data_IF_265523050439
#
_entry.id   IF_265523050439
#
_cell.length_a   1.000
_cell.length_b   1.000
_cell.length_c   1.000
_cell.angle_alpha   90.00
_cell.angle_beta   90.00
_cell.angle_gamma   90.00
#
_symmetry.space_group_name_H-M   'P 1'
#
loop_
_entity.id
_entity.type
_entity.pdbx_description
1 polymer ?
#
# COMPACT_ATOMS: atom_id res chain seq x y z
N UNK A 1 17.75 32.30 31.27
CA UNK A 1 16.99 33.05 29.58
C UNK A 1 17.28 34.39 30.18
N UNK A 2 17.97 35.29 29.99
CA UNK A 2 17.96 36.67 29.90
C UNK A 2 16.85 36.96 29.33
N UNK A 3 16.41 38.21 29.80
CA UNK A 3 15.84 39.03 29.83
C UNK A 3 16.23 40.09 29.30
N UNK A 4 16.31 40.50 28.05
CA UNK A 4 17.28 41.97 27.73
C UNK A 4 16.39 42.80 27.73
N UNK A 5 17.20 43.27 29.20
CA UNK A 5 16.75 44.71 29.50
C UNK A 5 17.35 46.44 28.57
N UNK A 6 16.69 46.50 28.02
CA UNK A 6 17.12 48.32 27.68
C UNK A 6 17.49 49.07 28.83
N UNK A 7 18.64 49.02 28.87
CA UNK A 7 19.35 50.27 29.23
C UNK A 7 19.26 51.67 28.94
N UNK A 8 18.32 52.42 29.98
CA UNK A 8 18.21 53.62 29.25
C UNK A 8 19.45 54.92 30.02
N UNK A 9 19.51 55.39 29.55
CA UNK A 9 20.52 56.39 29.92
C UNK A 9 21.42 56.56 31.20
N UNK A 10 22.48 56.27 31.60
CA UNK A 10 23.30 56.36 33.06
C UNK A 10 23.34 57.93 33.42
N UNK A 11 22.96 58.31 34.65
CA UNK A 11 23.19 59.30 35.25
C UNK A 11 24.47 59.74 35.72
N UNK A 12 25.07 60.14 35.74
CA UNK A 12 26.57 60.16 36.23
C UNK A 12 26.66 61.23 37.21
N UNK A 13 26.36 61.03 38.48
CA UNK A 13 26.76 61.55 39.74
C UNK A 13 28.34 61.49 40.51
N UNK A 14 28.88 62.14 40.48
CA UNK A 14 30.73 62.34 41.02
C UNK A 14 30.55 63.65 41.93
N UNK A 15 30.74 63.00 43.76
CA UNK A 15 31.57 64.08 44.77
C UNK A 15 32.83 63.21 44.91
N UNK A 16 33.02 61.91 44.69
CA UNK A 16 34.62 61.65 44.75
C UNK A 16 35.33 60.74 44.17
N UNK A 17 35.11 61.22 42.39
CA UNK A 17 36.14 60.43 41.60
C UNK A 17 35.59 59.31 41.73
N UNK A 18 34.74 58.55 42.08
CA UNK A 18 33.76 57.22 41.68
C UNK A 18 32.87 57.32 40.63
N UNK A 19 32.80 56.90 39.70
CA UNK A 19 31.85 56.94 38.79
C UNK A 19 30.67 55.76 39.50
N UNK A 20 29.59 56.36 39.78
CA UNK A 20 28.51 54.94 40.21
C UNK A 20 27.52 55.28 38.62
N UNK A 21 26.75 54.29 38.61
CA UNK A 21 25.96 54.56 37.31
C UNK A 21 24.68 53.75 38.08
N UNK A 22 22.92 54.23 37.62
CA UNK A 22 22.28 53.65 38.14
C UNK A 22 21.43 53.43 36.43
N UNK A 23 21.36 51.80 36.49
CA UNK A 23 20.49 50.97 35.56
C UNK A 23 19.13 51.05 36.03
N UNK A 24 18.17 51.71 35.49
CA UNK A 24 16.88 51.29 35.64
C UNK A 24 16.32 50.48 34.59
N UNK A 25 16.26 49.31 34.83
CA UNK A 25 15.47 48.52 33.70
C UNK A 25 14.04 48.62 33.84
N UNK A 26 13.11 49.16 32.81
CA UNK A 26 11.64 49.02 32.84
C UNK A 26 10.92 47.56 32.15
N UNK A 27 10.35 46.96 32.74
CA UNK A 27 9.61 45.40 32.36
C UNK A 27 8.07 45.95 31.76
N UNK A 28 7.92 45.83 30.59
CA UNK A 28 6.24 46.22 30.52
C UNK A 28 5.89 45.37 30.41
N UNK A 29 4.33 45.11 30.62
CA UNK A 29 3.26 44.10 31.02
C UNK A 29 3.36 43.27 29.68
N UNK A 30 3.71 44.13 28.49
CA UNK A 30 3.81 43.29 26.65
C UNK A 30 4.76 42.10 27.05
N UNK A 31 5.78 42.74 27.89
CA UNK A 31 7.29 42.06 27.97
C UNK A 31 6.54 40.87 28.41
N UNK A 32 6.57 41.11 29.95
CA UNK A 32 6.02 39.67 31.05
C UNK A 32 4.94 38.95 29.89
N UNK A 33 3.96 39.11 29.21
CA UNK A 33 3.04 38.04 28.49
C UNK A 33 3.98 37.43 26.96
N UNK A 34 4.76 38.00 26.37
CA UNK A 34 5.93 37.55 25.45
C UNK A 34 6.63 36.28 26.36
N UNK A 35 7.17 36.85 27.13
CA UNK A 35 8.07 36.04 28.17
C UNK A 35 7.71 34.52 28.47
N UNK A 36 6.47 34.93 29.14
CA UNK A 36 5.32 33.89 29.76
C UNK A 36 4.78 32.97 28.28
N UNK A 37 4.16 33.46 27.19
CA UNK A 37 4.17 32.25 25.87
C UNK A 37 5.41 31.92 25.30
N UNK A 38 6.61 32.08 25.75
CA UNK A 38 7.98 31.67 25.02
C UNK A 38 8.10 30.65 26.00
N UNK A 39 8.43 30.75 27.57
CA UNK A 39 8.05 29.17 28.08
C UNK A 39 6.92 28.27 27.94
N UNK A 40 6.39 29.07 27.85
CA UNK A 40 5.05 27.93 27.40
C UNK A 40 5.09 26.75 26.10
N UNK A 41 5.57 27.68 25.35
CA UNK A 41 5.85 27.27 24.04
C UNK A 41 7.21 26.55 24.14
N UNK A 42 8.20 26.60 24.92
CA UNK A 42 9.47 25.77 25.31
C UNK A 42 8.86 24.43 25.90
N UNK A 43 7.72 24.65 26.65
CA UNK A 43 7.41 23.27 27.61
C UNK A 43 6.04 22.68 27.41
N UNK A 44 5.69 23.41 25.84
CA UNK A 44 4.70 22.29 25.30
C UNK A 44 4.53 21.13 24.94
N UNK A 45 4.08 19.77 25.15
CA UNK A 45 4.60 18.79 24.70
C UNK A 45 3.31 18.32 24.56
N UNK A 46 3.06 17.57 22.48
CA UNK A 46 1.91 16.95 22.31
C UNK A 46 1.36 15.97 22.89
N UNK A 47 0.36 15.62 23.16
CA UNK A 47 0.04 14.19 23.89
C UNK A 47 0.49 13.05 22.11
N UNK A 48 0.98 12.13 22.23
CA UNK A 48 1.38 10.79 20.95
C UNK A 48 0.46 9.50 21.91
N UNK A 49 -0.18 9.28 20.59
CA UNK A 49 -0.83 8.00 20.78
C UNK A 49 0.09 6.94 20.76
N UNK A 50 -0.24 5.45 21.26
CA UNK A 50 0.27 4.59 21.59
C UNK A 50 0.09 4.01 19.98
N UNK A 51 1.30 3.47 19.71
CA UNK A 51 1.40 2.75 17.89
C UNK A 51 2.04 2.07 17.71
N UNK A 52 2.33 1.14 16.83
CA UNK A 52 2.63 -0.66 16.82
C UNK A 52 4.27 0.35 16.43
N UNK A 53 5.08 -0.66 17.11
CA UNK A 53 6.45 0.05 16.69
C UNK A 53 7.60 -0.92 15.86
N UNK A 54 7.13 -2.13 15.95
CA UNK A 54 7.52 -3.02 14.96
C UNK A 54 6.04 -4.05 14.65
N UNK A 55 6.18 -4.84 13.06
CA UNK A 55 5.41 -5.66 12.56
C UNK A 55 6.64 -7.10 12.52
N UNK A 56 6.20 -8.14 13.13
CA UNK A 56 6.86 -9.21 13.04
C UNK A 56 5.95 -9.88 11.82
N UNK A 57 5.50 -9.65 10.49
CA UNK A 57 5.08 -11.04 9.81
C UNK A 57 5.11 -12.31 10.14
N UNK A 58 4.19 -13.15 10.18
CA UNK A 58 3.54 -14.45 11.04
C UNK A 58 4.64 -14.73 12.00
N UNK A 59 4.82 -13.92 12.79
CA UNK A 59 5.43 -14.50 14.05
C UNK A 59 3.92 -14.62 15.10
N UNK A 60 3.79 -15.53 16.02
CA UNK A 60 2.89 -15.45 16.93
C UNK A 60 2.68 -14.13 17.98
N UNK A 61 3.77 -13.23 18.02
CA UNK A 61 3.61 -12.10 18.41
C UNK A 61 4.63 -11.29 17.56
N UNK A 62 3.14 -11.19 16.22
CA UNK A 62 3.15 -10.38 15.28
C UNK A 62 3.50 -8.40 15.56
N UNK A 63 3.21 -7.86 16.66
CA UNK A 63 3.11 -6.64 17.14
C UNK A 63 3.94 -6.58 18.51
N UNK A 64 4.91 -5.47 18.43
CA UNK A 64 5.71 -4.99 19.35
C UNK A 64 4.81 -2.69 19.30
N UNK A 65 4.65 -2.48 20.68
CA UNK A 65 4.03 -1.61 20.26
C UNK A 65 4.91 -0.81 21.64
N UNK A 66 4.74 0.66 21.05
CA UNK A 66 5.20 2.00 21.52
C UNK A 66 4.14 2.52 22.75
N UNK A 67 4.16 2.68 23.97
CA UNK A 67 3.44 3.47 24.43
C UNK A 67 3.16 5.07 24.35
N UNK A 68 1.93 4.88 24.83
CA UNK A 68 1.45 6.73 24.33
C UNK A 68 2.05 7.72 25.29
N UNK A 69 1.99 9.03 25.50
CA UNK A 69 2.65 9.85 26.39
C UNK A 69 1.47 10.87 26.26
N UNK A 70 2.05 11.28 27.92
CA UNK A 70 0.73 12.80 27.69
C UNK A 70 1.35 13.88 27.39
N UNK A 71 0.33 14.65 26.75
CA UNK A 71 1.01 16.13 26.42
C UNK A 71 0.68 17.12 27.65
N UNK A 72 1.32 18.03 27.35
CA UNK A 72 0.97 18.65 28.72
C UNK A 72 1.24 20.35 27.82
N UNK A 73 0.66 21.59 28.31
CA UNK A 73 0.09 23.05 27.85
C UNK A 73 0.32 23.49 29.48
N UNK A 74 1.10 24.73 29.08
CA UNK A 74 1.56 25.60 30.53
C UNK A 74 0.48 26.54 29.82
N UNK A 75 -0.43 26.95 31.38
CA UNK A 75 -1.41 28.15 31.39
C UNK A 75 -0.69 29.27 31.49
N UNK A 76 -0.58 30.38 30.24
CA UNK A 76 0.15 31.08 30.02
C UNK A 76 -0.28 32.48 30.75
N UNK A 77 -2.11 32.54 30.68
CA UNK A 77 -2.43 33.40 31.66
C UNK A 77 -1.92 33.58 33.31
N UNK A 78 -1.66 31.91 33.52
CA UNK A 78 -1.39 32.23 34.85
C UNK A 78 0.05 32.36 35.12
N UNK A 79 0.39 31.87 34.30
CA UNK A 79 2.50 31.86 34.30
C UNK A 79 2.46 33.40 34.31
N UNK A 80 2.10 34.33 33.50
CA UNK A 80 2.12 35.84 33.10
C UNK A 80 1.41 36.48 34.28
N UNK A 81 0.48 36.03 34.91
CA UNK A 81 0.43 36.98 36.11
C UNK A 81 1.49 36.83 37.21
N UNK A 82 1.64 35.39 37.70
CA UNK A 82 2.83 34.80 38.30
C UNK A 82 3.90 35.43 37.77
N UNK A 83 4.23 36.31 37.16
CA UNK A 83 5.36 36.71 36.54
C UNK A 83 5.05 38.36 36.87
N UNK A 84 4.32 39.25 36.48
CA UNK A 84 4.11 40.31 37.02
C UNK A 84 3.84 40.81 38.40
N UNK A 85 3.76 39.59 39.06
CA UNK A 85 3.54 39.44 40.61
C UNK A 85 5.24 39.97 41.45
N UNK A 86 6.17 38.54 40.66
CA UNK A 86 7.09 38.69 40.97
C UNK A 86 7.94 40.05 40.52
N UNK A 87 7.51 40.95 39.31
CA UNK A 87 8.21 41.75 39.18
C UNK A 87 7.81 43.31 39.86
N UNK A 88 6.12 43.57 40.33
CA UNK A 88 5.86 44.51 41.42
C UNK A 88 6.67 43.99 42.70
N UNK A 89 6.87 43.00 43.14
CA UNK A 89 7.55 42.75 44.44
C UNK A 89 8.76 43.29 44.73
N UNK A 90 9.43 43.40 43.52
CA UNK A 90 10.56 44.08 43.63
C UNK A 90 11.86 43.02 44.00
N UNK A 91 11.38 41.58 44.18
CA UNK A 91 12.63 40.51 44.32
C UNK A 91 13.77 40.18 43.36
N UNK A 92 14.63 40.15 43.80
CA UNK A 92 16.09 40.22 43.11
C UNK A 92 15.77 38.20 42.92
N UNK A 93 15.46 37.60 43.07
CA UNK A 93 15.38 35.90 43.12
C UNK A 93 13.97 35.06 43.18
N UNK A 94 13.04 34.55 42.59
CA UNK A 94 12.37 34.33 42.57
C UNK A 94 12.12 32.35 41.99
N UNK A 95 11.17 31.69 42.80
CA UNK A 95 10.74 30.55 42.28
C UNK A 95 9.29 30.79 41.69
N UNK A 96 8.78 30.39 40.38
CA UNK A 96 7.45 30.09 40.02
C UNK A 96 7.05 28.71 39.99
N UNK A 97 6.16 28.59 40.19
CA UNK A 97 5.55 27.05 40.01
C UNK A 97 4.40 27.31 38.93
N UNK A 98 4.66 27.02 37.28
CA UNK A 98 3.65 26.70 36.32
C UNK A 98 2.68 26.13 36.74
N UNK A 99 1.42 26.17 36.49
CA UNK A 99 0.39 25.17 36.32
C UNK A 99 0.51 24.22 34.81
N UNK A 100 0.21 23.49 34.71
CA UNK A 100 0.39 22.83 33.68
C UNK A 100 -0.86 21.45 33.19
N UNK A 101 -1.56 21.80 32.88
CA UNK A 101 -2.64 21.04 31.94
C UNK A 101 -2.01 19.76 31.51
N UNK A 102 -2.55 18.72 31.74
CA UNK A 102 -1.82 17.43 30.70
C UNK A 102 -3.51 16.97 30.33
N UNK A 103 -2.65 16.64 28.80
CA UNK A 103 -4.07 15.94 28.07
C UNK A 103 -3.32 14.82 27.73
N UNK A 104 -4.24 14.17 27.47
CA UNK A 104 -3.87 12.16 27.89
C UNK A 104 -4.12 11.94 26.11
N UNK A 105 -3.45 10.92 25.42
CA UNK A 105 -3.04 10.62 24.28
C UNK A 105 -4.61 9.95 24.08
N UNK A 106 -5.35 10.02 22.86
CA UNK A 106 -6.63 9.20 22.77
C UNK A 106 -6.39 7.92 22.39
N UNK A 107 -4.89 7.35 21.98
CA UNK A 107 -5.21 5.76 22.13
C UNK A 107 -4.16 4.98 22.44
N UNK A 108 -4.33 3.92 23.80
CA UNK A 108 -3.51 3.04 24.67
C UNK A 108 -3.51 2.19 23.41
N UNK A 109 -2.12 1.28 24.48
CA UNK A 109 -1.56 0.37 23.44
C UNK A 109 -3.27 -0.91 23.64
N UNK A 110 -3.37 -0.89 24.71
CA UNK A 110 -4.93 -1.72 24.86
C UNK A 110 -6.03 -1.88 23.85
N UNK A 111 -6.04 -0.51 22.93
CA UNK A 111 -6.75 -0.23 22.27
C UNK A 111 -6.06 -0.58 20.80
N UNK A 112 -5.03 -0.67 20.79
CA UNK A 112 -4.46 -1.64 19.13
C UNK A 112 -4.31 -2.79 19.54
N UNK A 113 -3.92 -3.19 20.75
CA UNK A 113 -4.17 -4.95 21.27
C UNK A 113 -5.69 -5.61 20.70
N UNK A 114 -6.85 -4.89 20.92
CA UNK A 114 -7.97 -5.06 20.89
C UNK A 114 -8.73 -4.78 19.12
N UNK A 115 -8.00 -3.81 19.01
CA UNK A 115 -8.59 -3.61 17.83
C UNK A 115 -7.71 -3.66 16.01
N UNK A 116 -6.38 -3.58 16.47
CA UNK A 116 -5.42 -4.15 15.15
C UNK A 116 -6.09 -5.42 14.93
N UNK A 117 -6.79 -6.24 13.64
CA UNK A 117 -7.42 -7.15 13.43
C UNK A 117 -6.76 -7.71 11.81
N UNK A 118 -7.41 -9.03 11.58
CA UNK A 118 -7.23 -9.44 10.13
C UNK A 118 -8.40 -8.92 9.66
N UNK A 119 -7.88 -8.13 8.56
CA UNK A 119 -8.87 -7.21 7.54
C UNK A 119 -9.20 -7.84 6.64
N UNK A 120 -8.25 -8.73 5.90
CA UNK A 120 -8.69 -9.56 4.75
C UNK A 120 -7.51 -10.36 4.47
N UNK A 121 -7.72 -11.65 3.33
CA UNK A 121 -6.64 -12.18 2.95
C UNK A 121 -7.31 -12.81 1.39
N UNK A 122 -6.27 -12.95 0.88
CA UNK A 122 -6.48 -13.04 -0.63
C UNK A 122 -5.40 -14.35 -0.74
N UNK A 123 -5.82 -15.29 -1.66
CA UNK A 123 -4.69 -16.29 -2.01
C UNK A 123 -5.13 -16.75 -3.84
N UNK A 124 -3.78 -17.02 -4.58
CA UNK A 124 -3.48 -17.14 -5.64
C UNK A 124 -2.77 -18.33 -5.93
N UNK A 125 -3.06 -19.48 -6.75
CA UNK A 125 -2.23 -20.53 -7.01
C UNK A 125 -1.78 -20.11 -7.84
N UNK A 126 -0.20 -20.51 -8.18
CA UNK A 126 0.58 -19.98 -9.74
C UNK A 126 0.60 -21.51 -9.90
N UNK A 127 0.27 -21.43 -11.74
CA UNK A 127 0.29 -22.24 -13.06
C UNK A 127 1.38 -21.98 -13.68
N UNK A 128 2.54 -20.74 -13.01
CA UNK A 128 3.19 -20.60 -14.00
C UNK A 128 4.31 -21.75 -13.48
N UNK A 129 5.90 -21.41 -14.50
CA UNK A 129 7.06 -21.96 -15.10
C UNK A 129 7.54 -21.81 -13.41
N UNK A 130 8.78 -22.47 -12.84
CA UNK A 130 9.21 -22.89 -11.80
C UNK A 130 10.19 -21.46 -11.37
N UNK A 131 10.56 -20.75 -12.63
CA UNK A 131 11.29 -19.50 -12.54
C UNK A 131 10.33 -17.97 -12.47
N UNK A 132 8.72 -18.58 -12.91
CA UNK A 132 7.78 -17.22 -12.70
C UNK A 132 7.01 -17.47 -11.40
N UNK A 133 7.16 -19.06 -10.90
CA UNK A 133 6.72 -18.88 -9.15
C UNK A 133 7.93 -17.86 -8.24
N UNK A 134 9.23 -18.45 -8.55
CA UNK A 134 10.03 -18.27 -7.63
C UNK A 134 9.94 -16.27 -8.12
N UNK A 135 9.90 -15.69 -9.07
CA UNK A 135 9.92 -14.34 -9.17
C UNK A 135 8.62 -13.66 -8.37
N UNK A 136 7.47 -14.79 -8.09
CA UNK A 136 6.65 -14.11 -7.28
C UNK A 136 6.85 -14.06 -5.59
N UNK A 137 7.72 -15.18 -5.33
CA UNK A 137 8.31 -15.44 -4.44
C UNK A 137 8.81 -14.79 -3.95
N UNK A 138 10.10 -13.75 -4.93
CA UNK A 138 11.21 -12.09 -4.43
C UNK A 138 10.02 -11.34 -4.93
N UNK A 139 9.05 -11.25 -5.27
CA UNK A 139 8.41 -9.82 -5.09
C UNK A 139 7.32 -9.98 -3.98
N UNK A 140 6.76 -10.32 -3.70
CA UNK A 140 5.77 -10.59 -2.67
C UNK A 140 7.40 -11.03 -0.84
N UNK A 141 8.27 -11.33 -0.47
CA UNK A 141 9.26 -11.43 0.30
C UNK A 141 9.62 -9.74 0.11
N UNK A 142 9.96 -8.98 -0.97
CA UNK A 142 10.28 -7.83 -1.00
C UNK A 142 8.89 -6.91 -0.36
N UNK A 143 8.11 -7.05 -0.73
CA UNK A 143 6.55 -6.41 -0.26
C UNK A 143 6.25 -7.20 1.47
N UNK A 144 6.77 -7.93 1.72
CA UNK A 144 6.28 -8.42 3.04
C UNK A 144 6.81 -7.77 4.13
N UNK A 145 5.97 -7.49 5.25
CA UNK A 145 6.43 -6.31 6.48
C UNK A 145 5.85 -5.19 6.12
N UNK A 146 5.27 -4.69 5.26
CA UNK A 146 4.98 -3.27 4.86
C UNK A 146 4.46 -2.96 6.13
N UNK A 147 4.71 -1.62 6.76
CA UNK A 147 3.96 -1.09 7.64
C UNK A 147 3.43 0.40 6.56
N UNK A 148 2.51 0.97 6.34
CA UNK A 148 1.61 1.52 6.03
C UNK A 148 0.57 2.70 6.69
N UNK A 149 1.67 4.14 6.97
CA UNK A 149 1.15 4.80 7.94
C UNK A 149 -0.42 5.68 7.27
N UNK A 150 -1.18 5.91 8.24
CA UNK A 150 -2.20 7.25 8.28
C UNK A 150 -1.62 8.25 7.42
N UNK A 151 -2.64 7.93 5.73
CA UNK A 151 -2.64 8.71 4.77
C UNK A 151 -1.26 8.65 3.75
N UNK A 152 -0.62 7.49 4.13
CA UNK A 152 0.97 6.96 3.46
C UNK A 152 0.43 6.15 2.18
N UNK A 153 1.15 6.79 1.28
CA UNK A 153 1.15 5.25 -0.09
C UNK A 153 2.09 4.86 -0.53
N UNK A 154 1.62 3.48 -0.75
CA UNK A 154 2.52 2.36 -0.83
C UNK A 154 2.24 2.24 -1.97
N UNK A 155 3.75 1.71 -2.81
CA UNK A 155 4.18 1.29 -4.15
C UNK A 155 4.84 -0.42 -4.32
N UNK A 156 3.80 -0.71 -4.91
CA UNK A 156 4.55 -2.34 -5.60
C UNK A 156 6.17 -2.44 -6.35
N UNK A 157 6.19 -1.59 -7.30
CA UNK A 157 7.51 -1.46 -7.72
C UNK A 157 8.42 -0.67 -6.67
N UNK A 158 8.13 0.49 -5.86
CA UNK A 158 9.10 1.01 -5.03
C UNK A 158 9.59 -0.48 -4.00
N UNK A 159 8.89 -1.00 -3.48
CA UNK A 159 9.57 -2.38 -2.65
C UNK A 159 9.70 -3.41 -3.37
N UNK A 160 9.52 -3.71 -4.39
CA UNK A 160 10.41 -5.08 -5.45
C UNK A 160 11.33 -4.77 -5.95
N UNK A 161 11.73 -3.19 -6.56
CA UNK A 161 12.97 -2.71 -7.00
C UNK A 161 12.71 -2.74 -8.21
N UNK A 162 13.53 -2.59 -9.09
CA UNK A 162 13.82 -3.20 -10.45
C UNK A 162 13.48 -4.20 -11.19
N UNK A 163 12.12 -5.13 -11.61
CA UNK A 163 12.03 -6.80 -11.78
C UNK A 163 12.54 -6.75 -12.70
N UNK A 164 12.90 -5.95 -13.45
CA UNK A 164 13.75 -6.27 -14.98
C UNK A 164 15.31 -7.14 -14.98
N UNK A 165 15.82 -6.77 -13.20
CA UNK A 165 16.97 -7.03 -12.91
C UNK A 165 17.23 -8.57 -12.42
N UNK A 166 18.25 -9.41 -12.98
CA UNK A 166 18.54 -10.37 -12.18
C UNK A 166 19.45 -10.25 -11.18
N UNK A 167 20.19 -9.07 -10.73
CA UNK A 167 20.87 -9.08 -9.31
C UNK A 167 19.70 -8.85 -8.73
N UNK A 168 18.49 -8.95 -8.31
CA UNK A 168 17.63 -8.35 -7.78
C UNK A 168 17.09 -10.06 -7.22
N UNK A 169 17.54 -10.81 -8.21
CA UNK A 169 16.90 -12.58 -7.92
C UNK A 169 16.15 -12.85 -8.80
N UNK A 170 15.24 -11.76 -9.67
CA UNK A 170 14.70 -12.02 -10.43
C UNK A 170 14.98 -12.76 -11.43
N UNK A 171 14.22 -14.04 -12.52
CA UNK A 171 14.24 -14.93 -13.59
C UNK A 171 13.82 -14.67 -14.70
N UNK A 172 14.33 -14.89 -15.76
CA UNK A 172 13.80 -14.95 -17.30
C UNK A 172 12.54 -16.26 -16.82
N UNK A 173 11.12 -15.48 -17.05
CA UNK A 173 10.21 -15.88 -17.29
C UNK A 173 8.46 -15.50 -18.50
N UNK A 174 7.91 -16.17 -18.70
CA UNK A 174 6.91 -15.86 -19.33
C UNK A 174 6.30 -14.56 -19.29
N UNK A 175 6.26 -13.43 -20.14
CA UNK A 175 5.87 -11.81 -19.98
C UNK A 175 5.00 -11.64 -21.13
N UNK A 176 4.22 -10.70 -21.06
CA UNK A 176 3.48 -10.22 -22.35
C UNK A 176 4.23 -9.10 -22.81
N UNK A 177 4.59 -8.78 -23.72
CA UNK A 177 5.45 -7.92 -24.44
C UNK A 177 4.76 -7.50 -25.93
N UNK A 178 4.57 -6.25 -25.92
CA UNK A 178 3.94 -5.78 -27.28
C UNK A 178 2.63 -6.77 -27.68
N UNK A 179 2.37 -6.92 -26.97
CA UNK A 179 0.90 -8.02 -27.39
C UNK A 179 0.92 -9.28 -27.38
N UNK A 180 2.52 -9.70 -27.35
CA UNK A 180 2.68 -11.42 -27.50
C UNK A 180 3.17 -11.72 -26.28
N UNK A 181 3.11 -13.02 -26.22
CA UNK A 181 3.96 -13.89 -25.42
C UNK A 181 5.54 -13.82 -25.74
N UNK A 182 5.99 -13.63 -24.28
CA UNK A 182 7.69 -13.50 -24.76
C UNK A 182 8.46 -14.32 -23.27
N UNK A 183 9.72 -13.94 -23.30
CA UNK A 183 10.30 -14.66 -22.57
C UNK A 183 11.38 -13.00 -22.08
N UNK A 184 10.64 -13.23 -20.91
CA UNK A 184 11.76 -11.85 -20.20
C UNK A 184 11.83 -11.84 -18.64
N UNK A 185 13.01 -11.26 -17.96
CA UNK A 185 13.21 -11.08 -16.56
C UNK A 185 11.91 -10.55 -16.17
N UNK A 186 11.92 -11.28 -14.48
CA UNK A 186 10.72 -10.84 -13.86
C UNK A 186 9.34 -11.45 -13.80
N UNK A 187 9.06 -12.28 -15.10
CA UNK A 187 7.86 -12.48 -15.34
C UNK A 187 7.26 -13.55 -14.86
N UNK A 188 5.78 -13.31 -14.78
CA UNK A 188 4.64 -14.27 -13.83
C UNK A 188 4.41 -12.96 -12.26
N UNK A 189 4.91 -12.13 -11.98
CA UNK A 189 4.80 -11.04 -10.64
C UNK A 189 3.25 -10.10 -11.14
N UNK A 190 3.22 -9.96 -12.06
CA UNK A 190 1.46 -9.43 -12.04
C UNK A 190 0.32 -10.28 -11.43
N UNK A 191 0.69 -11.54 -10.95
CA UNK A 191 0.47 -12.15 -10.27
C UNK A 191 0.27 -11.91 -8.88
N UNK A 192 1.50 -11.12 -8.42
CA UNK A 192 2.03 -11.46 -6.88
C UNK A 192 0.97 -9.48 -6.72
N UNK A 193 1.22 -8.69 -7.53
CA UNK A 193 0.44 -7.62 -7.74
C UNK A 193 -1.16 -7.61 -7.83
N UNK A 194 -1.30 -8.20 -8.23
CA UNK A 194 -3.42 -8.43 -8.07
C UNK A 194 -3.57 -9.18 -7.17
N UNK A 195 -2.13 -10.06 -6.51
CA UNK A 195 -2.72 -10.73 -5.35
C UNK A 195 -3.06 -9.99 -4.01
N UNK A 196 -2.11 -9.27 -3.94
CA UNK A 196 -2.15 -7.76 -3.43
C UNK A 196 -2.93 -6.80 -3.53
N UNK A 197 -3.69 -6.02 -4.45
CA UNK A 197 -4.61 -5.87 -5.25
C UNK A 197 -5.75 -6.42 -4.69
N UNK A 198 -6.15 -7.76 -4.43
CA UNK A 198 -7.50 -8.06 -3.92
C UNK A 198 -7.65 -8.38 -2.70
N UNK A 199 -6.51 -8.34 -1.68
CA UNK A 199 -6.61 -7.91 -0.31
C UNK A 199 -6.58 -6.88 -0.05
N UNK A 200 -5.92 -5.69 -0.84
CA UNK A 200 -6.00 -4.29 -0.13
C UNK A 200 -7.59 -3.63 -0.50
N UNK A 201 -8.00 -4.32 -1.58
CA UNK A 201 -9.33 -3.40 -1.80
C UNK A 201 -10.43 -3.91 -0.82
N UNK A 202 -10.46 -5.49 -0.38
CA UNK A 202 -10.84 -5.98 0.52
C UNK A 202 -10.74 -5.23 1.99
N UNK A 203 -9.62 -5.07 1.96
CA UNK A 203 -8.54 -4.10 3.56
C UNK A 203 -8.78 -2.54 3.38
N UNK A 204 -10.11 -2.14 2.68
CA UNK A 204 -10.61 -0.57 2.27
C UNK A 204 -9.05 0.18 2.07
N UNK A 205 -7.65 -0.42 1.70
CA UNK A 205 -6.97 0.17 1.20
C UNK A 205 -7.32 1.37 -0.11
N UNK A 206 -6.84 2.51 -0.31
CA UNK A 206 -7.72 3.36 -1.40
C UNK A 206 -6.63 2.98 -2.46
N UNK A 207 -7.37 2.99 -3.85
CA UNK A 207 -6.51 2.46 -4.98
C UNK A 207 -5.95 3.73 -5.80
N UNK A 208 -4.72 4.35 -5.56
CA UNK A 208 -4.23 5.70 -6.36
C UNK A 208 -4.38 5.51 -7.53
N UNK A 209 -3.28 4.07 -7.87
CA UNK A 209 -2.86 4.02 -9.89
C UNK A 209 -3.17 1.95 -9.39
N UNK A 210 -3.51 2.26 -10.85
CA UNK A 210 -4.17 0.50 -11.39
C UNK A 210 -4.32 0.21 -12.54
N UNK A 211 -3.37 -0.83 -13.35
CA UNK A 211 -3.46 -1.04 -14.58
C UNK A 211 -4.15 -2.31 -14.97
N UNK A 212 -5.34 -2.45 -15.86
CA UNK A 212 -5.96 -3.69 -16.08
C UNK A 212 -4.66 -4.07 -17.80
N UNK A 213 -4.68 -5.73 -17.25
CA UNK A 213 -3.62 -6.36 -18.51
C UNK A 213 -4.71 -6.75 -20.07
N UNK A 214 -3.95 -6.25 -20.78
CA UNK A 214 -4.81 -6.26 -22.13
C UNK A 214 -5.48 -7.52 -22.29
N UNK A 215 -5.27 -8.73 -21.97
CA UNK A 215 -5.90 -9.77 -22.03
C UNK A 215 -6.58 -10.15 -20.48
N UNK A 216 -7.53 -10.81 -19.87
CA UNK A 216 -7.75 -11.00 -18.28
C UNK A 216 -6.64 -12.18 -18.40
N UNK A 217 -6.36 -11.85 -16.86
CA UNK A 217 -5.84 -13.16 -16.25
C UNK A 217 -7.12 -14.36 -15.65
N UNK A 218 -6.41 -15.39 -15.81
CA UNK A 218 -7.26 -16.68 -15.31
C UNK A 218 -7.00 -16.72 -13.57
N UNK A 219 -6.48 -15.96 -13.11
CA UNK A 219 -5.95 -15.93 -11.62
C UNK A 219 -6.55 -14.91 -10.56
N UNK A 220 -7.33 -14.35 -11.11
CA UNK A 220 -7.74 -13.05 -10.29
C UNK A 220 -9.49 -12.78 -10.85
N UNK A 221 -10.63 -12.69 -10.12
CA UNK A 221 -11.58 -11.91 -11.38
C UNK A 221 -11.41 -11.24 -11.92
N UNK A 222 -11.98 -11.15 -13.11
CA UNK A 222 -12.08 -10.06 -14.55
C UNK A 222 -12.34 -9.08 -14.20
N UNK A 223 -11.72 -7.91 -13.97
CA UNK A 223 -12.13 -6.37 -13.58
C UNK A 223 -11.25 -6.13 -11.83
N UNK A 224 -10.59 -7.49 -11.44
CA UNK A 224 -9.92 -7.36 -10.57
C UNK A 224 -8.05 -7.61 -10.37
N UNK A 225 -7.62 -7.62 -11.88
CA UNK A 225 -6.21 -7.56 -12.06
C UNK A 225 -6.08 -6.75 -12.01
N UNK A 226 -3.76 -6.55 -11.64
CA UNK A 226 -3.47 -5.41 -11.78
C UNK A 226 -1.74 -5.96 -12.48
N UNK A 227 -1.71 -5.20 -13.24
CA UNK A 227 -0.79 -5.35 -14.39
C UNK A 227 0.28 -4.21 -13.37
N UNK A 228 1.43 -4.77 -13.45
CA UNK A 228 2.87 -3.99 -12.94
C UNK A 228 3.97 -3.78 -14.25
N UNK A 229 4.67 -2.91 -14.72
CA UNK A 229 5.59 -2.86 -15.71
C UNK A 229 7.04 -1.68 -15.04
N UNK A 230 7.78 -1.93 -14.35
CA UNK A 230 8.94 -0.82 -13.81
C UNK A 230 9.18 -0.30 -14.80
N UNK A 231 9.11 1.66 -14.10
CA UNK A 231 9.12 2.68 -14.74
C UNK A 231 7.64 2.92 -15.34
N UNK A 232 6.92 2.09 -15.44
CA UNK A 232 5.84 2.68 -16.71
C UNK A 232 4.70 2.16 -15.64
N UNK A 233 4.52 1.10 -15.30
CA UNK A 233 2.96 0.57 -14.71
C UNK A 233 3.39 0.56 -13.15
N UNK A 234 2.57 1.04 -12.24
CA UNK A 234 2.95 0.59 -10.79
C UNK A 234 1.29 -0.12 -10.10
N UNK A 235 1.36 -0.70 -9.38
CA UNK A 235 0.49 -0.63 -8.59
C UNK A 235 0.44 0.11 -6.47
N UNK A 236 -0.42 1.51 -7.03
CA UNK A 236 0.04 2.37 -5.17
C UNK A 236 -1.58 2.45 -4.95
N UNK A 237 -1.34 2.21 -3.75
CA UNK A 237 -2.21 1.72 -2.36
C UNK A 237 -2.49 2.91 -1.49
N UNK A 238 -3.17 3.84 -0.80
CA UNK A 238 -3.06 4.77 0.15
C UNK A 238 -3.89 3.72 1.42
N UNK A 239 -3.28 4.08 2.57
CA UNK A 239 -4.23 4.16 3.87
C UNK A 239 -5.38 5.29 3.72
N UNK A 240 -6.28 4.75 3.54
CA UNK A 240 -7.41 6.36 4.27
C UNK A 240 -7.79 6.65 5.43
N UNK A 241 -7.04 5.45 6.46
CA UNK A 241 -7.29 5.65 8.17
C UNK A 241 -6.53 6.51 8.76
N UNK A 242 -6.65 6.72 10.03
CA UNK A 242 -5.76 7.29 11.07
C UNK A 242 -4.96 6.22 12.10
N UNK A 243 -5.16 4.99 11.41
CA UNK A 243 -4.31 3.85 12.24
C UNK A 243 -3.57 3.11 10.82
N UNK A 244 -1.91 2.88 11.34
CA UNK A 244 -1.40 2.19 10.65
C UNK A 244 -1.88 0.19 9.74
N UNK A 245 -1.58 0.81 9.18
CA UNK A 245 -1.75 -1.42 8.06
C UNK A 245 -0.72 -1.48 7.87
N UNK A 246 -0.94 -3.04 8.23
CA UNK A 246 0.04 -3.74 7.52
C UNK A 246 0.36 -4.65 6.68
N UNK A 247 0.95 -5.04 5.99
CA UNK A 247 0.80 -6.16 4.64
C UNK A 247 1.98 -7.12 5.26
N UNK A 248 1.13 -8.57 5.14
CA UNK A 248 1.85 -9.79 5.07
C UNK A 248 1.46 -10.74 4.32
N UNK A 249 2.69 -11.20 3.55
CA UNK A 249 2.77 -11.76 2.12
C UNK A 249 3.95 -12.86 1.95
N UNK A 250 3.26 -13.99 1.25
CA UNK A 250 4.58 -15.08 1.09
C UNK A 250 4.20 -16.01 0.22
N UNK A 251 4.79 -16.79 -0.54
CA UNK A 251 4.93 -17.70 -1.27
C UNK A 251 4.74 -19.13 -0.75
N UNK A 252 4.11 -20.22 -0.15
CA UNK A 252 3.96 -21.84 0.22
C UNK A 252 3.10 -22.60 -1.19
N UNK A 253 4.44 -23.29 -1.58
CA UNK A 253 4.74 -23.97 -2.45
C UNK A 253 3.85 -23.46 -3.55
N UNK A 254 3.31 -23.05 -4.49
CA UNK A 254 2.91 -22.68 -5.63
C UNK A 254 1.47 -21.70 -5.12
N UNK A 255 1.15 -21.70 -4.18
CA UNK A 255 0.26 -20.69 -3.41
C UNK A 255 0.34 -19.67 -2.75
N UNK A 256 -0.17 -18.08 -3.54
CA UNK A 256 0.50 -16.66 -3.18
C UNK A 256 -0.84 -16.78 -1.59
N UNK A 257 0.62 -16.01 -0.52
CA UNK A 257 -0.73 -15.90 0.42
C UNK A 257 -0.44 -14.02 0.35
N UNK A 258 -1.89 -13.30 0.82
CA UNK A 258 -1.50 -12.10 1.01
C UNK A 258 -2.81 -11.86 1.61
N UNK A 259 -2.58 -10.93 3.22
CA UNK A 259 -3.20 -10.11 4.13
C UNK A 259 -2.70 -9.12 4.29
N UNK A 260 -3.94 -8.74 5.04
CA UNK A 260 -3.61 -7.27 5.66
C UNK A 260 -4.09 -7.29 6.76
N UNK A 261 -3.77 -6.31 7.77
CA UNK A 261 -3.43 -6.00 9.21
C UNK A 261 -4.52 -4.34 9.57
N UNK A 262 -5.29 -4.16 9.98
CA UNK A 262 -5.24 -2.78 10.33
C UNK A 262 -6.50 -2.53 11.74
N UNK A 263 -6.79 -1.49 11.92
CA UNK A 263 -7.95 -1.25 12.78
C UNK A 263 -9.03 -1.47 12.52
N UNK A 264 -10.01 -2.17 13.02
CA UNK A 264 -11.57 -2.59 12.54
C UNK A 264 -12.01 -1.48 12.14
N UNK A 265 -13.14 -1.31 11.46
CA UNK A 265 -14.22 -0.20 10.98
C UNK A 265 -15.58 -0.68 12.00
N UNK A 266 -15.69 0.48 13.08
CA UNK A 266 -17.12 0.10 13.47
C UNK A 266 -18.51 0.71 12.43
N UNK A 267 -17.83 1.34 10.81
CA UNK A 267 -19.11 0.99 10.24
C UNK A 267 -19.08 0.21 9.69
N UNK A 268 -18.43 -0.92 9.20
CA UNK A 268 -18.70 -2.21 8.41
C UNK A 268 -18.20 -3.43 9.15
N UNK A 269 -18.44 -4.81 9.00
CA UNK A 269 -17.93 -5.68 9.25
C UNK A 269 -16.78 -6.38 8.07
N UNK A 270 -17.85 -6.79 6.70
CA UNK A 270 -16.80 -6.92 5.88
C UNK A 270 -16.76 -6.14 4.29
N UNK A 271 -15.68 -6.46 3.36
CA UNK A 271 -15.39 -5.64 2.25
C UNK A 271 -15.31 -6.84 1.42
N UNK A 272 -16.61 -7.00 0.52
CA UNK A 272 -16.21 -8.02 -1.18
C UNK A 272 -16.00 -7.32 -1.75
N UNK A 273 -15.84 -8.13 -2.95
CA UNK A 273 -15.63 -7.71 -4.41
C UNK A 273 -16.95 -7.92 -5.42
N UNK A 274 -17.49 -7.32 -6.03
CA UNK A 274 -18.38 -7.28 -7.21
C UNK A 274 -18.02 -7.13 -8.63
N UNK A 275 -18.21 -7.84 -9.18
CA UNK A 275 -17.83 -7.10 -11.06
C UNK A 275 -19.06 -7.42 -11.94
N UNK A 276 -19.17 -6.63 -12.98
CA UNK A 276 -20.60 -6.62 -13.78
C UNK A 276 -19.25 -6.44 -15.46
N UNK A 277 -20.26 -7.50 -16.39
CA UNK A 277 -20.16 -7.51 -17.91
C UNK A 277 -20.38 -6.19 -18.30
N UNK A 278 -20.30 -4.77 -18.54
CA UNK A 278 -20.99 -3.49 -18.91
C UNK A 278 -21.06 -3.40 -20.52
N UNK A 279 -20.09 -4.16 -21.09
CA UNK A 279 -19.84 -4.04 -22.64
C UNK A 279 -19.12 -5.24 -23.41
N UNK A 280 -19.66 -5.84 -24.55
CA UNK A 280 -18.70 -7.02 -25.33
C UNK A 280 -18.98 -6.40 -26.77
N UNK A 281 -17.83 -6.10 -27.48
CA UNK A 281 -17.90 -6.59 -28.64
C UNK A 281 -16.97 -7.31 -29.45
N UNK A 282 -16.94 -7.40 -30.31
CA UNK A 282 -16.25 -8.35 -31.08
C UNK A 282 -14.82 -8.32 -31.38
N UNK A 283 -14.15 -7.40 -30.72
CA UNK A 283 -12.57 -7.51 -30.66
C UNK A 283 -12.45 -7.30 -28.79
N UNK A 284 -13.21 -6.75 -28.40
CA UNK A 284 -13.27 -6.08 -26.83
C UNK A 284 -14.29 -6.19 -26.23
N UNK A 285 -13.69 -6.18 -24.52
CA UNK A 285 -14.66 -6.31 -23.42
C UNK A 285 -14.59 -5.68 -22.81
N UNK A 286 -15.77 -4.55 -21.65
CA UNK A 286 -15.61 -4.05 -20.67
C UNK A 286 -16.08 -4.57 -19.55
N UNK A 287 -15.36 -4.33 -18.42
CA UNK A 287 -16.00 -4.83 -17.15
C UNK A 287 -15.82 -4.42 -15.70
N UNK A 288 -16.90 -3.69 -15.05
CA UNK A 288 -16.98 -2.45 -14.07
C UNK A 288 -17.03 -3.73 -12.81
N UNK A 289 -16.23 -3.14 -11.82
CA UNK A 289 -15.68 -3.89 -10.58
C UNK A 289 -16.12 -2.45 -9.44
N UNK A 290 -16.36 -3.16 -8.09
CA UNK A 290 -17.05 -2.42 -7.53
C UNK A 290 -16.51 -3.08 -6.18
N UNK A 291 -15.93 -2.69 -5.00
CA UNK A 291 -15.83 -3.12 -3.54
C UNK A 291 -17.03 -2.68 -3.26
N UNK A 292 -17.75 -3.34 -1.69
CA UNK A 292 -18.76 -4.09 -1.51
C UNK A 292 -18.80 -4.15 -0.03
N UNK A 293 -19.72 -2.80 0.56
CA UNK A 293 -19.62 -3.19 2.34
C UNK A 293 -20.71 -3.82 2.73
N UNK A 294 -20.59 -4.40 3.82
CA UNK A 294 -21.21 -4.86 4.36
C UNK A 294 -20.99 -4.70 5.92
N UNK A 295 -22.55 -4.73 6.88
CA UNK A 295 -22.71 -4.61 7.99
C UNK A 295 -24.27 -5.32 8.57
N UNK A 296 -23.80 -6.37 9.64
CA UNK A 296 -24.86 -7.37 10.22
C UNK A 296 -25.51 -8.26 8.72
N UNK A 297 -24.65 -8.65 7.92
CA UNK A 297 -24.63 -9.37 6.66
C UNK A 297 -25.29 -8.66 5.90
N UNK A 298 -25.50 -7.35 5.67
CA UNK A 298 -26.47 -6.97 5.08
C UNK A 298 -25.24 -5.77 4.19
N UNK A 299 -26.05 -5.42 2.91
CA UNK A 299 -25.23 -4.74 2.18
C UNK A 299 -25.53 -3.17 2.43
N UNK A 300 -24.62 -2.39 2.47
CA UNK A 300 -24.90 -0.90 3.23
C UNK A 300 -24.47 -0.25 2.22
N UNK A 301 -23.27 -0.48 1.66
CA UNK A 301 -22.85 0.64 0.90
C UNK A 301 -21.81 -0.39 -0.30
N UNK A 302 -21.85 0.31 -1.62
CA UNK A 302 -20.56 0.18 -2.74
C UNK A 302 -20.01 1.25 -3.60
N UNK A 303 -18.44 1.22 -3.18
CA UNK A 303 -17.60 1.76 -4.44
C UNK A 303 -17.21 1.51 -5.20
N UNK A 304 -16.70 2.15 -6.16
CA UNK A 304 -16.61 1.79 -7.76
C UNK A 304 -15.37 1.55 -7.67
N UNK A 305 -14.44 0.74 -8.15
CA UNK A 305 -13.10 0.34 -8.36
C UNK A 305 -12.36 0.59 -9.98
N UNK A 306 -13.43 1.11 -10.65
CA UNK A 306 -13.13 1.43 -12.04
C UNK A 306 -13.34 0.48 -13.12
N UNK A 307 -13.24 0.66 -14.31
CA UNK A 307 -13.79 -0.17 -15.53
C UNK A 307 -12.40 -0.63 -16.43
N UNK A 308 -12.32 -2.16 -16.14
CA UNK A 308 -11.41 -2.75 -17.18
C UNK A 308 -11.40 -3.52 -18.41
N UNK A 309 -11.06 -2.73 -19.64
CA UNK A 309 -11.13 -3.57 -20.93
C UNK A 309 -10.01 -3.86 -21.35
N UNK A 310 -10.55 -5.47 -22.09
CA UNK A 310 -9.98 -6.42 -22.33
C UNK A 310 -9.90 -6.73 -23.26
N UNK A 311 -9.05 -7.25 -24.63
CA UNK A 311 -9.06 -7.97 -25.75
C UNK A 311 -9.32 -9.05 -26.01
N UNK A 312 -10.19 -10.07 -27.00
CA UNK A 312 -11.03 -10.94 -26.69
C UNK A 312 -9.75 -11.84 -27.75
N UNK A 313 -9.00 -11.86 -28.53
CA UNK A 313 -7.69 -12.43 -29.28
C UNK A 313 -7.45 -13.59 -28.62
N UNK A 314 -7.61 -14.00 -27.46
CA UNK A 314 -6.71 -14.55 -26.65
C UNK A 314 -7.97 -15.16 -26.00
N UNK A 315 -9.31 -15.24 -26.35
CA UNK A 315 -10.35 -15.69 -25.85
C UNK A 315 -10.72 -15.12 -24.66
N UNK A 316 -12.17 -15.28 -24.59
CA UNK A 316 -13.29 -14.35 -23.38
C UNK A 316 -13.01 -15.43 -21.49
N UNK A 317 -12.67 -14.24 -20.70
CA UNK A 317 -12.69 -15.20 -19.56
C UNK A 317 -13.24 -14.37 -18.59
N UNK A 318 -14.27 -14.92 -17.92
CA UNK A 318 -15.30 -13.89 -16.84
C UNK A 318 -15.33 -14.50 -15.85
N UNK A 319 -14.74 -14.10 -14.74
CA UNK A 319 -14.58 -14.68 -13.23
C UNK A 319 -15.70 -14.07 -12.43
N UNK A 320 -16.48 -14.53 -11.96
CA UNK A 320 -17.73 -13.86 -10.90
C UNK A 320 -17.07 -13.83 -9.41
N UNK A 321 -16.76 -12.29 -9.43
CA UNK A 321 -16.20 -11.64 -7.79
C UNK A 321 -16.95 -11.68 -6.93
N UNK A 322 -18.39 -11.97 -6.92
CA UNK A 322 -19.34 -12.24 -5.98
C UNK A 322 -19.23 -13.31 -5.22
N UNK A 323 -18.76 -14.31 -5.55
CA UNK A 323 -18.21 -15.57 -5.22
C UNK A 323 -17.15 -16.59 -4.89
N UNK A 324 -15.99 -15.10 -4.58
CA UNK A 324 -14.70 -15.74 -5.13
C UNK A 324 -14.19 -15.99 -3.99
N UNK A 325 -13.74 -17.91 -4.25
CA UNK A 325 -13.34 -18.26 -2.52
C UNK A 325 -12.10 -17.93 -2.72
N UNK A 326 -11.19 -17.58 -3.06
CA UNK A 326 -9.88 -16.43 -2.50
C UNK A 326 -9.95 -15.90 -1.55
N UNK A 327 -10.60 -15.26 -1.60
CA UNK A 327 -11.29 -14.27 -0.60
C UNK A 327 -11.14 -14.58 0.70
N UNK A 328 -10.52 -14.64 2.30
CA UNK A 328 -10.62 -15.04 3.19
C UNK A 328 -10.99 -14.37 4.23
N UNK A 329 -11.84 -14.30 5.23
CA UNK A 329 -12.34 -13.04 6.42
C UNK A 329 -11.98 -13.97 7.46
N UNK A 330 -11.64 -13.17 8.67
CA UNK A 330 -11.76 -13.34 10.50
C UNK A 330 -11.21 -14.33 10.57
N UNK A 331 -10.62 -14.54 12.13
CA UNK A 331 -9.31 -15.01 12.86
C UNK A 331 -9.44 -16.27 12.20
N UNK A 332 -10.08 -17.57 11.71
CA UNK A 332 -10.14 -18.76 11.25
C UNK A 332 -9.23 -19.07 10.03
N UNK A 333 -8.25 -17.95 9.65
CA UNK A 333 -7.71 -18.22 8.45
C UNK A 333 -6.39 -18.62 8.79
N UNK A 334 -5.66 -19.77 8.68
CA UNK A 334 -4.76 -20.40 8.38
C UNK A 334 -4.01 -19.74 7.60
N UNK A 335 -3.04 -19.57 7.40
CA UNK A 335 -1.97 -19.33 6.12
C UNK A 335 -1.44 -20.61 6.84
N UNK A 336 -0.49 -22.02 5.82
CA UNK A 336 0.31 -22.81 6.13
C UNK A 336 1.96 -21.96 6.97
N UNK A 337 2.50 -22.80 7.34
CA UNK A 337 4.33 -22.29 7.37
C UNK A 337 4.84 -23.09 6.28
N UNK A 338 6.00 -21.96 5.54
CA UNK A 338 6.64 -22.78 4.69
C UNK A 338 7.23 -24.14 5.22
N UNK A 339 6.75 -25.28 3.99
CA UNK A 339 7.51 -26.29 4.61
C UNK A 339 8.95 -26.37 4.12
N UNK A 340 9.51 -26.03 5.51
CA UNK A 340 11.32 -26.31 5.10
C UNK A 340 11.59 -27.78 4.18
N UNK A 341 12.38 -27.65 3.17
CA UNK A 341 12.79 -28.60 2.44
C UNK A 341 13.32 -29.86 3.29
N UNK A 342 13.01 -31.09 3.58
CA UNK A 342 13.73 -31.95 4.43
C UNK A 342 15.02 -32.37 3.44
N UNK A 343 15.89 -32.34 3.98
CA UNK A 343 17.42 -32.43 3.69
C UNK A 343 16.96 -34.06 3.42
N UNK A 344 17.24 -34.87 2.68
CA UNK A 344 17.18 -36.00 2.56
C UNK A 344 18.00 -36.89 2.74
N UNK A 345 18.03 -36.87 4.30
CA UNK A 345 18.93 -37.89 4.85
C UNK A 345 18.34 -38.61 6.07
N UNK A 346 18.05 -39.81 5.99
CA UNK A 346 17.78 -41.29 6.60
C UNK A 346 16.53 -41.32 6.41
N UNK A 347 16.60 -42.76 5.83
CA UNK A 347 15.81 -44.24 6.19
C UNK A 347 15.10 -44.21 7.48
N UNK A 348 13.77 -44.48 7.59
CA UNK A 348 13.20 -45.69 7.85
C UNK A 348 11.89 -45.16 8.30
N UNK A 349 10.98 -46.57 7.65
CA UNK A 349 9.92 -46.85 8.27
C UNK A 349 8.02 -45.98 8.44
N UNK A 350 7.48 -46.50 7.86
CA UNK A 350 6.11 -46.69 7.34
C UNK A 350 4.71 -46.50 8.88
N UNK A 351 4.07 -45.46 8.61
CA UNK A 351 2.69 -45.42 8.81
C UNK A 351 1.73 -44.89 8.22
N UNK A 352 0.89 -45.08 7.49
CA UNK A 352 -0.34 -44.44 6.13
C UNK A 352 -1.41 -43.96 7.31
N UNK A 353 -1.59 -42.87 7.24
CA UNK A 353 -3.49 -42.24 6.80
C UNK A 353 -3.63 -41.73 5.50
N UNK A 354 -4.22 -42.43 4.93
CA UNK A 354 -4.94 -42.00 3.60
C UNK A 354 -5.95 -40.91 4.27
N UNK A 355 -6.27 -39.34 4.00
CA UNK A 355 -7.05 -38.55 4.06
C UNK A 355 -7.61 -38.60 2.55
N UNK A 356 -8.55 -39.20 2.07
CA UNK A 356 -9.06 -38.65 0.99
C UNK A 356 -9.66 -37.14 0.24
N UNK A 357 -9.33 -36.61 -0.69
CA UNK A 357 -10.03 -35.35 -0.54
C UNK A 357 -10.87 -36.06 -2.12
N UNK A 358 -12.04 -35.71 -2.43
CA UNK A 358 -12.90 -36.30 -3.31
C UNK A 358 -13.08 -34.40 -4.17
N UNK A 359 -12.46 -34.98 -5.31
CA UNK A 359 -13.05 -34.33 -6.23
C UNK A 359 -14.29 -33.92 -6.37
N UNK A 360 -15.23 -32.60 -7.02
CA UNK A 360 -16.21 -32.41 -7.55
C UNK A 360 -16.28 -32.54 -8.97
N UNK A 361 -16.72 -33.99 -9.41
CA UNK A 361 -17.14 -34.15 -10.73
C UNK A 361 -18.19 -33.17 -10.92
N UNK A 362 -17.88 -32.18 -12.32
CA UNK A 362 -19.35 -31.64 -12.96
C UNK A 362 -19.69 -32.91 -14.05
N UNK A 363 -20.62 -32.78 -14.36
CA UNK A 363 -21.50 -33.88 -15.19
C UNK A 363 -21.93 -32.79 -15.93
N UNK A 364 -21.63 -33.07 -16.92
CA UNK A 364 -22.22 -32.41 -18.78
C UNK A 364 -23.15 -33.46 -19.02
N UNK A 365 -24.48 -33.58 -18.89
CA UNK A 365 -25.10 -34.20 -19.37
C UNK A 365 -25.21 -33.23 -21.31
N UNK A 366 -24.95 -34.34 -21.96
CA UNK A 366 -24.87 -34.42 -23.14
C UNK A 366 -26.10 -35.45 -23.96
N UNK A 367 -26.93 -35.23 -24.30
CA UNK A 367 -28.33 -35.66 -25.02
C UNK A 367 -27.80 -36.41 -26.53
N UNK A 368 -27.70 -37.92 -26.33
CA UNK A 368 -27.61 -38.61 -27.54
C UNK A 368 -28.94 -38.64 -28.55
N UNK A 369 -28.38 -38.82 -29.74
CA UNK A 369 -28.89 -39.23 -31.47
C UNK A 369 -28.75 -39.92 -31.91
N UNK A 370 -28.49 -41.01 -32.07
CA UNK A 370 -27.69 -42.28 -33.08
C UNK A 370 -28.18 -41.52 -34.74
N UNK A 371 -27.00 -42.15 -35.33
CA UNK A 371 -26.92 -43.09 -36.29
C UNK A 371 -25.77 -43.28 -36.99
N UNK A 372 -25.94 -44.22 -37.47
CA UNK A 372 -25.01 -45.47 -38.39
C UNK A 372 -23.98 -45.41 -39.43
N UNK A 373 -23.14 -45.92 -39.60
CA UNK A 373 -22.70 -46.58 -40.60
C UNK A 373 -21.52 -45.85 -41.58
N UNK A 374 -20.55 -46.46 -41.54
CA UNK A 374 -19.57 -47.12 -42.87
C UNK A 374 -18.52 -46.62 -43.28
N UNK A 375 -17.28 -46.77 -42.88
CA UNK A 375 -16.16 -47.90 -44.13
C UNK A 375 -15.44 -47.09 -45.29
N UNK A 376 -14.40 -47.22 -45.01
CA UNK A 376 -13.08 -47.56 -45.97
C UNK A 376 -12.13 -46.17 -46.47
N UNK A 377 -11.55 -46.97 -46.01
CA UNK A 377 -9.68 -47.08 -47.09
C UNK A 377 -9.43 -46.08 -47.89
N UNK A 378 -8.02 -46.16 -48.15
CA UNK A 378 -6.66 -45.89 -48.19
C UNK A 378 -6.08 -44.93 -49.12
N UNK A 379 -5.00 -44.49 -48.64
CA UNK A 379 -3.73 -44.96 -48.90
C UNK A 379 -3.35 -43.76 -50.52
N UNK A 380 -2.10 -42.94 -49.77
CA UNK A 380 -0.76 -43.10 -50.59
C UNK A 380 -0.79 -41.79 -51.41
N UNK A 381 0.41 -40.81 -50.88
CA UNK A 381 1.54 -40.50 -51.26
C UNK A 381 1.66 -39.69 -52.52
N UNK A 382 3.04 -39.34 -52.43
CA UNK A 382 3.80 -38.53 -53.21
C UNK A 382 3.73 -37.36 -53.48
N UNK A 383 4.83 -35.91 -53.06
CA UNK A 383 6.28 -35.64 -53.44
C UNK A 383 5.76 -34.70 -54.58
N UNK A 384 7.37 -34.20 -54.50
CA UNK A 384 8.07 -33.01 -54.75
C UNK A 384 7.93 -31.77 -55.14
N UNK A 385 8.63 -31.04 -54.73
CA UNK A 385 9.93 -30.10 -55.43
C UNK A 385 9.82 -29.42 -56.22
N UNK A 386 9.88 -27.71 -56.22
CA UNK A 386 11.64 -27.35 -56.82
C UNK A 386 11.41 -26.14 -56.91
N UNK A 387 12.03 -24.83 -56.39
CA UNK A 387 12.83 -23.68 -57.12
C UNK A 387 12.08 -22.78 -57.44
N UNK A 388 12.72 -21.65 -56.71
CA UNK A 388 13.68 -20.17 -56.76
C UNK A 388 13.11 -19.60 -58.05
N UNK A 389 13.46 -18.24 -57.07
CA UNK A 389 14.02 -17.15 -57.51
C UNK A 389 13.83 -15.90 -57.10
N UNK A 390 15.00 -14.96 -56.84
CA UNK A 390 15.31 -13.88 -55.74
C UNK A 390 14.88 -12.51 -57.16
N UNK A 391 13.96 -11.76 -56.25
CA UNK A 391 14.43 -10.17 -56.77
C UNK A 391 14.38 -9.34 -56.04
N UNK A 392 15.39 -8.76 -55.42
CA UNK A 392 15.88 -7.38 -54.43
C UNK A 392 14.82 -5.87 -55.15
N UNK A 393 14.67 -5.70 -54.58
CA UNK A 393 13.96 -4.33 -54.52
C UNK A 393 14.02 -3.31 -53.00
N UNK A 394 15.38 -2.42 -52.67
CA UNK A 394 15.40 -1.54 -52.07
C UNK A 394 13.93 -0.43 -52.37
N UNK A 395 13.89 0.15 -51.30
CA UNK A 395 13.04 1.19 -50.92
C UNK A 395 13.66 1.61 -49.34
N UNK A 396 14.00 3.34 -49.70
CA UNK A 396 14.31 3.79 -48.67
C UNK A 396 12.93 4.14 -48.13
N UNK A 397 12.95 4.44 -46.56
CA UNK A 397 12.01 5.00 -45.66
C UNK A 397 12.64 6.48 -45.30
N UNK A 398 11.32 7.27 -45.62
CA UNK A 398 11.69 8.49 -45.46
C UNK A 398 11.61 8.86 -43.94
N UNK A 399 11.90 9.37 -43.31
CA UNK A 399 12.03 9.57 -41.59
C UNK A 399 11.18 11.18 -41.50
N UNK A 400 10.02 11.05 -41.26
CA UNK A 400 9.13 12.29 -40.55
C UNK A 400 9.92 13.03 -39.27
N UNK A 401 10.02 14.47 -39.30
CA UNK A 401 10.69 14.98 -37.83
C UNK A 401 9.32 15.37 -37.15
N UNK A 402 9.66 14.79 -35.86
CA UNK A 402 9.19 15.11 -34.67
C UNK A 402 9.09 16.24 -34.07
N UNK A 403 7.88 16.55 -33.89
CA UNK A 403 7.19 18.56 -33.56
C UNK A 403 8.14 18.45 -32.04
N UNK A 404 8.55 19.70 -31.82
CA UNK A 404 8.97 20.49 -30.50
C UNK A 404 8.57 20.57 -29.25
N UNK A 405 9.01 20.34 -28.13
CA UNK A 405 7.92 20.50 -26.99
C UNK A 405 7.97 21.93 -27.04
N UNK A 406 6.69 22.44 -26.52
CA UNK A 406 5.87 23.80 -26.33
C UNK A 406 6.53 24.08 -25.84
N UNK A 407 6.91 25.66 -25.06
CA UNK A 407 8.02 26.32 -24.04
C UNK A 407 6.95 26.25 -22.81
N UNK A 408 7.66 26.29 -21.77
CA UNK A 408 7.15 26.38 -20.28
C UNK A 408 6.31 27.96 -19.86
N UNK A 409 5.25 28.20 -19.23
CA UNK A 409 5.26 29.19 -19.22
C UNK A 409 5.94 29.75 -17.45
N UNK A 410 6.03 31.24 -18.12
CA UNK A 410 7.09 32.53 -17.36
C UNK A 410 5.90 32.13 -15.64
N UNK A 411 6.81 32.43 -15.10
CA UNK A 411 5.74 33.23 -13.25
C UNK A 411 5.85 34.42 -13.82
N UNK A 412 4.65 34.88 -13.50
CA UNK A 412 3.58 36.06 -13.34
C UNK A 412 4.51 36.83 -11.59
N UNK A 413 5.12 37.37 -11.94
CA UNK A 413 5.25 38.38 -10.52
C UNK A 413 3.70 39.08 -9.90
N UNK A 414 3.65 39.23 -9.01
CA UNK A 414 2.52 39.54 -7.98
C UNK A 414 2.25 41.45 -8.12
N UNK A 415 1.26 41.75 -8.74
CA UNK A 415 1.17 43.27 -8.84
C UNK A 415 0.88 43.81 -7.01
N UNK A 416 1.61 44.69 -6.94
CA UNK A 416 1.15 45.60 -5.33
C UNK A 416 0.24 46.54 -5.57
N UNK A 417 -0.65 45.93 -5.31
CA UNK A 417 -1.87 47.28 -4.68
C UNK A 417 -1.65 47.76 -3.79
N UNK A 418 -1.75 49.41 -3.83
CA UNK A 418 -1.98 50.82 -3.05
C UNK A 418 -3.28 50.54 -2.70
N UNK A 419 -4.15 50.67 -1.51
CA UNK A 419 -5.44 51.50 -1.01
C UNK A 419 -5.46 50.71 0.74
#
# INVERSE_FOLDING_TARGET
NEIKNEATDPSVETSTGEKSYTVTATVTAESVDEAAKKVAKKNYKEAENARVSKFHPYAKKRFEYAEASQGQKVNETDLANQFKGVFASGASEYRIIADVEKTDAKIAVDDLKKNIVLLSTYETVSTNTENGTENMRVSLKACNGSVIEPGATWSFNKCTGNSNLESLGYKPAGVISNGKSDIGIGGGICQSSSTIYNAAVRANMKVEERYCHKWASSYVPTGLDATIDYGNLDLKLSNPTDYQMFLECKVVDNTLYVSFWGWKSDSYDLIMTRNKLTNQGSSSYTVKAWRVYYKDGKEIDSESLGSSTYDTENGYVFIDANNDPRAKYGDDVVIPDETVPKDDDSSSSSSSSQSSYSEPSYSSSSSSSHSSNSSSSSSSSHSSSSHSSSSQSSSESKTEPQPKPDPEPTPTEPESGEE
#
